data_IF_552310116815
#
_entry.id   IF_552310116815
#
_cell.length_a   1.000
_cell.length_b   1.000
_cell.length_c   1.000
_cell.angle_alpha   90.00
_cell.angle_beta   90.00
_cell.angle_gamma   90.00
#
_symmetry.space_group_name_H-M   'P 1'
#
loop_
_entity.id
_entity.type
_entity.pdbx_description
1 polymer ?
#
# COMPACT_ATOMS: atom_id res chain seq x y z
N UNK A 1 9.89 -10.34 -12.99
CA UNK A 1 10.80 -10.60 -12.04
C UNK A 1 9.74 -11.12 -10.23
N UNK A 2 9.35 -11.83 -10.09
CA UNK A 2 8.60 -12.51 -9.05
C UNK A 2 9.04 -12.96 -7.74
N UNK A 3 8.81 -11.63 -6.47
CA UNK A 3 10.00 -11.87 -5.61
C UNK A 3 8.52 -11.71 -4.54
N UNK A 4 8.60 -12.57 -3.61
CA UNK A 4 8.12 -11.99 -2.14
C UNK A 4 9.13 -11.34 -1.41
N UNK A 5 8.87 -9.77 -0.85
CA UNK A 5 9.55 -9.33 -0.42
C UNK A 5 9.11 -9.34 1.31
N UNK A 6 10.36 -8.68 2.08
CA UNK A 6 10.19 -8.89 3.83
C UNK A 6 9.66 -6.94 3.73
N UNK A 7 9.30 -6.88 4.90
CA UNK A 7 8.57 -5.52 5.49
C UNK A 7 9.79 -4.25 5.27
N UNK A 8 11.15 -4.55 5.29
CA UNK A 8 12.41 -3.88 5.40
C UNK A 8 12.58 -3.48 3.91
N UNK A 9 12.62 -4.71 3.03
CA UNK A 9 13.20 -4.73 1.56
C UNK A 9 11.68 -4.14 0.72
N UNK A 10 10.75 -3.90 1.36
CA UNK A 10 8.85 -3.29 0.90
C UNK A 10 9.66 -1.96 0.74
N UNK A 11 10.15 -1.34 1.68
CA UNK A 11 10.13 0.04 2.59
C UNK A 11 11.06 0.42 1.58
N UNK A 12 12.60 -0.35 1.95
CA UNK A 12 13.51 -0.04 0.74
C UNK A 12 13.17 0.38 -0.71
N UNK A 13 12.37 -0.44 -1.79
CA UNK A 13 11.85 -0.08 -2.72
C UNK A 13 10.56 1.01 -2.75
N UNK A 14 10.47 1.09 -1.92
CA UNK A 14 8.97 2.41 -1.65
C UNK A 14 9.99 3.55 -1.41
N UNK A 15 10.68 4.07 -1.14
CA UNK A 15 11.83 4.86 -0.84
C UNK A 15 12.76 4.90 -1.89
N UNK A 16 12.85 4.36 -3.03
CA UNK A 16 13.84 4.10 -4.54
C UNK A 16 12.68 4.52 -5.26
N UNK A 17 11.84 3.67 -5.57
CA UNK A 17 9.99 4.56 -6.69
C UNK A 17 10.14 5.75 -5.55
N UNK A 18 9.75 6.55 -4.54
CA UNK A 18 9.26 7.71 -4.67
C UNK A 18 10.83 8.75 -4.93
N UNK A 19 12.26 8.54 -4.99
CA UNK A 19 13.14 8.91 -5.30
C UNK A 19 13.37 9.54 -6.43
N UNK A 20 13.01 8.24 -7.81
CA UNK A 20 13.30 8.36 -8.51
C UNK A 20 12.48 9.27 -9.30
N UNK A 21 10.88 9.64 -9.00
CA UNK A 21 10.23 10.59 -9.69
C UNK A 21 10.43 11.95 -9.06
N UNK A 22 11.14 12.32 -8.19
CA UNK A 22 12.17 13.94 -8.30
C UNK A 22 10.94 14.59 -7.28
N UNK A 23 9.98 13.82 -6.61
CA UNK A 23 9.04 14.94 -5.61
C UNK A 23 10.21 14.98 -4.21
N UNK A 24 11.03 15.25 -4.16
CA UNK A 24 11.82 15.62 -3.37
C UNK A 24 11.00 16.66 -2.17
N UNK A 25 10.71 18.12 -3.24
CA UNK A 25 11.02 19.06 -2.30
C UNK A 25 9.72 19.54 -1.52
N UNK A 26 8.66 18.46 -1.56
CA UNK A 26 7.49 19.05 -0.15
C UNK A 26 7.81 18.31 0.91
N UNK A 27 8.14 17.08 1.10
CA UNK A 27 8.59 16.51 2.58
C UNK A 27 9.96 16.34 2.70
N UNK A 28 10.45 16.62 3.09
CA UNK A 28 12.26 17.24 3.67
C UNK A 28 12.16 16.55 4.89
N UNK A 29 11.16 15.60 5.81
CA UNK A 29 10.61 14.82 7.16
C UNK A 29 11.83 13.44 6.59
N UNK A 30 12.31 13.28 7.94
CA UNK A 30 12.78 11.88 8.00
C UNK A 30 11.34 10.77 8.10
N UNK A 31 10.69 11.04 8.59
CA UNK A 31 9.29 10.50 8.64
C UNK A 31 8.15 10.26 7.01
N UNK A 32 8.94 11.06 5.76
CA UNK A 32 8.50 10.77 4.70
C UNK A 32 8.77 9.52 3.87
N UNK A 33 9.89 9.11 4.42
CA UNK A 33 10.55 7.45 3.76
C UNK A 33 9.19 6.66 4.60
N UNK A 34 9.31 6.22 3.85
CA UNK A 34 8.21 3.99 4.36
C UNK A 34 9.32 3.57 5.57
N UNK A 35 8.92 3.43 6.49
CA UNK A 35 9.08 2.85 7.76
C UNK A 35 8.70 1.38 7.63
N UNK A 36 9.24 -0.19 8.36
CA UNK A 36 8.61 -1.12 8.58
C UNK A 36 7.23 -0.82 9.65
N UNK A 37 7.29 0.41 10.78
CA UNK A 37 6.21 0.84 11.63
C UNK A 37 5.30 1.04 10.74
N UNK A 38 5.11 1.98 9.87
CA UNK A 38 4.25 2.41 8.92
C UNK A 38 3.64 1.78 8.27
N UNK A 39 4.10 0.92 7.73
CA UNK A 39 3.79 -0.18 6.68
C UNK A 39 3.10 -0.89 7.47
N UNK A 40 3.36 -1.25 8.93
CA UNK A 40 2.73 -1.95 9.38
C UNK A 40 1.32 -1.67 10.16
N UNK A 41 1.67 -0.09 10.39
CA UNK A 41 0.09 0.32 11.10
C UNK A 41 -0.49 0.69 9.45
N UNK A 42 -0.51 0.43 8.39
CA UNK A 42 -1.17 0.88 7.27
C UNK A 42 -1.71 -0.54 6.76
N UNK A 43 -0.97 -1.65 7.39
CA UNK A 43 -2.06 -2.81 6.63
C UNK A 43 -3.15 -3.05 7.75
N UNK A 44 -2.72 -2.37 9.24
CA UNK A 44 -3.82 -2.75 10.16
C UNK A 44 -4.95 -1.93 10.40
N UNK A 45 -4.44 -0.64 9.83
CA UNK A 45 -5.79 0.12 9.46
C UNK A 45 -6.63 -0.37 7.98
N UNK A 46 -6.65 -1.52 7.72
CA UNK A 46 -6.56 -1.42 6.03
C UNK A 46 -6.06 -0.50 4.64
N UNK A 47 -5.02 0.07 4.96
CA UNK A 47 -4.65 1.11 3.85
C UNK A 47 -3.93 0.29 2.94
N UNK A 48 -3.32 -0.95 3.31
CA UNK A 48 -2.02 -1.39 2.42
C UNK A 48 -2.58 -3.30 2.85
N UNK A 49 -2.82 -4.19 2.31
CA UNK A 49 -3.43 -5.27 1.87
C UNK A 49 -2.63 -6.25 2.78
N UNK A 50 -3.14 -7.09 3.34
CA UNK A 50 -2.34 -7.83 4.45
C UNK A 50 -1.64 -8.69 3.92
N UNK A 51 -0.30 -9.13 4.27
CA UNK A 51 0.75 -9.98 3.77
C UNK A 51 0.21 -11.26 3.42
N UNK A 52 0.86 -11.71 1.88
CA UNK A 52 0.69 -12.46 0.81
C UNK A 52 1.13 -14.00 1.84
N UNK A 53 1.38 -13.60 2.75
CA UNK A 53 1.62 -15.01 3.63
C UNK A 53 3.34 -14.48 4.14
N UNK A 54 3.38 -15.60 5.17
CA UNK A 54 4.63 -15.15 6.23
C UNK A 54 5.41 -16.85 5.94
N UNK A 55 6.66 -16.42 5.68
CA UNK A 55 7.52 -17.48 5.74
C UNK A 55 8.43 -17.57 7.44
N UNK A 56 7.81 -18.10 7.93
CA UNK A 56 8.55 -18.06 9.31
C UNK A 56 8.28 -17.09 10.00
N UNK A 57 9.30 -16.49 10.66
CA UNK A 57 8.69 -15.01 11.57
C UNK A 57 8.45 -13.64 10.82
N UNK A 58 8.89 -13.94 9.84
CA UNK A 58 8.87 -12.63 8.40
C UNK A 58 7.84 -12.83 7.12
N UNK A 59 6.86 -11.49 7.73
CA UNK A 59 5.96 -11.04 6.53
C UNK A 59 6.26 -11.03 5.57
N UNK A 60 5.45 -11.94 4.37
CA UNK A 60 5.92 -11.30 2.69
C UNK A 60 5.08 -10.98 2.32
N UNK A 61 5.58 -9.62 1.17
CA UNK A 61 4.95 -8.47 0.54
C UNK A 61 5.31 -8.97 -0.88
N UNK A 62 3.85 -8.74 -1.37
CA UNK A 62 3.72 -8.56 -3.16
C UNK A 62 4.45 -7.25 -3.94
N UNK A 63 4.75 -6.87 -5.22
CA UNK A 63 4.59 -6.24 -5.67
C UNK A 63 3.23 -5.16 -5.54
N UNK A 64 1.79 -5.41 -5.38
CA UNK A 64 0.91 -4.91 -4.83
C UNK A 64 0.83 -4.19 -4.23
N UNK A 65 2.14 -4.57 -2.90
CA UNK A 65 1.46 -3.68 -1.85
C UNK A 65 2.88 -2.42 -1.67
N UNK A 66 3.96 -2.78 -2.62
CA UNK A 66 4.62 -1.57 -2.97
C UNK A 66 4.17 -0.53 -4.35
N UNK A 67 3.18 -0.48 -4.91
CA UNK A 67 1.96 0.05 -5.57
C UNK A 67 1.52 0.44 -4.51
N UNK A 68 0.41 0.16 -3.72
CA UNK A 68 -0.17 0.56 -2.60
C UNK A 68 0.89 1.95 -1.41
N UNK A 69 1.58 1.64 -1.14
CA UNK A 69 2.61 2.49 -0.56
C UNK A 69 2.81 3.62 -1.08
N UNK A 70 3.48 3.48 -2.40
CA UNK A 70 4.01 4.64 -3.04
C UNK A 70 2.71 5.50 -3.83
N UNK A 71 1.31 5.22 -3.68
CA UNK A 71 0.22 5.66 -4.31
C UNK A 71 -0.12 6.52 -2.98
N UNK A 72 0.22 6.15 -1.78
CA UNK A 72 -0.41 6.82 0.04
C UNK A 72 0.59 7.95 -0.39
N UNK A 73 1.86 7.36 -0.60
CA UNK A 73 2.59 8.78 -0.74
C UNK A 73 2.35 9.66 -1.18
N UNK A 74 2.65 9.51 -2.59
CA UNK A 74 2.09 10.74 -3.46
C UNK A 74 0.95 11.03 -3.44
N UNK A 75 -0.48 10.54 -3.18
CA UNK A 75 -1.60 11.19 -2.49
C UNK A 75 -1.21 12.08 -1.07
N UNK A 76 -0.48 12.18 -0.10
CA UNK A 76 0.16 12.57 1.05
C UNK A 76 0.52 13.70 0.94
N UNK A 77 1.87 13.34 -0.08
CA UNK A 77 2.56 14.80 -0.96
C UNK A 77 1.70 15.84 -1.22
N UNK A 78 0.41 15.30 -2.22
CA UNK A 78 -1.14 15.94 -2.78
C UNK A 78 -1.56 16.46 -1.47
N UNK A 79 -1.58 16.47 -0.04
CA UNK A 79 -2.40 17.20 0.52
C UNK A 79 -3.14 16.32 1.00
N UNK A 80 -3.81 14.89 0.53
CA UNK A 80 -5.12 13.98 1.03
C UNK A 80 -4.77 13.97 2.73
N UNK A 81 -5.54 13.20 3.50
CA UNK A 81 -5.43 12.97 4.84
C UNK A 81 -5.96 11.44 4.18
N UNK A 82 -5.16 10.33 5.04
CA UNK A 82 -5.24 8.88 5.77
C UNK A 82 -6.81 8.88 4.80
N UNK A 83 -7.75 9.16 5.79
CA UNK A 83 -9.10 8.53 5.42
C UNK A 83 -9.70 8.73 3.89
N UNK A 84 -9.40 10.33 3.41
CA UNK A 84 -9.60 10.20 2.34
C UNK A 84 -8.52 9.63 1.39
N UNK A 85 -7.57 9.18 1.28
CA UNK A 85 -6.84 8.10 0.64
C UNK A 85 -7.44 6.44 0.71
N UNK A 86 -8.13 6.39 1.77
CA UNK A 86 -8.74 5.06 2.37
C UNK A 86 -9.69 4.89 1.36
N UNK A 87 -10.74 5.81 1.01
CA UNK A 87 -11.73 5.92 0.69
C UNK A 87 -11.02 5.36 -0.72
N UNK A 88 -10.15 6.48 -1.11
CA UNK A 88 -9.83 6.30 -2.58
C UNK A 88 -9.07 5.18 -2.83
N UNK A 89 -8.62 4.19 -2.20
CA UNK A 89 -7.89 2.78 -2.69
C UNK A 89 -8.48 1.78 -1.83
N UNK A 90 -9.27 2.19 -1.41
CA UNK A 90 -10.44 0.87 -0.88
C UNK A 90 -11.56 0.40 -2.28
N UNK A 91 -10.61 -0.47 -3.22
CA UNK A 91 -11.63 -0.92 -3.90
C UNK A 91 -11.00 -0.89 -5.40
N UNK A 92 -10.05 -0.03 -5.54
CA UNK A 92 -9.58 0.11 -6.91
C UNK A 92 -8.42 -1.00 -7.65
N UNK A 93 -8.79 -1.23 -8.83
CA UNK A 93 -7.67 -2.15 -9.83
C UNK A 93 -6.56 -1.84 -9.54
N UNK A 94 -5.37 -2.88 -9.37
CA UNK A 94 -4.31 -2.88 -9.62
C UNK A 94 -3.85 -1.73 -11.07
N UNK A 95 -4.51 -1.76 -12.11
CA UNK A 95 -4.56 -0.76 -12.92
C UNK A 95 -4.54 0.79 -12.90
N UNK A 96 -5.16 0.68 -11.86
CA UNK A 96 -5.59 2.53 -11.34
C UNK A 96 -4.54 2.67 -10.09
N UNK A 97 -3.69 1.62 -9.62
CA UNK A 97 -2.92 1.92 -8.44
C UNK A 97 -1.74 1.93 -9.01
N UNK A 98 -1.82 1.18 -10.56
CA UNK A 98 -0.30 1.49 -11.52
C UNK A 98 -0.40 3.14 -11.72
N UNK A 99 -1.69 3.65 -12.13
CA UNK A 99 -1.33 5.11 -12.98
C UNK A 99 -0.98 6.22 -11.58
N UNK A 100 -1.56 5.54 -10.55
CA UNK A 100 -1.47 6.33 -9.14
C UNK A 100 -0.49 6.76 -8.72
N UNK A 101 0.23 5.24 -8.86
CA UNK A 101 1.60 5.55 -8.53
C UNK A 101 2.82 5.63 -8.99
N UNK A 102 2.55 6.09 -10.65
CA UNK A 102 3.21 6.12 -12.11
C UNK A 102 4.50 5.07 -11.66
N UNK A 103 3.79 3.76 -11.60
CA UNK A 103 4.88 2.86 -11.42
C UNK A 103 4.35 1.74 -12.84
N UNK A 104 4.85 1.23 -13.47
CA UNK A 104 4.83 0.13 -14.21
C UNK A 104 4.55 -1.43 -13.63
N UNK A 105 3.63 -1.76 -13.47
CA UNK A 105 3.72 -3.26 -12.43
C UNK A 105 3.26 -3.96 -13.89
N UNK A 106 4.56 -4.75 -13.37
CA UNK A 106 4.39 -6.36 -14.69
C UNK A 106 3.30 -7.02 -13.66
N UNK A 107 2.25 -7.05 -14.66
CA UNK A 107 0.71 -7.76 -14.65
C UNK A 107 0.80 -9.05 -14.57
N UNK A 108 1.08 -9.43 -13.61
CA UNK A 108 0.61 -11.19 -13.17
C UNK A 108 -0.07 -11.59 -11.78
N UNK A 109 -0.85 -10.48 -11.43
CA UNK A 109 -1.79 -10.44 -10.00
C UNK A 109 -3.04 -10.45 -10.83
N UNK A 110 -4.00 -11.72 -10.76
CA UNK A 110 -5.22 -11.69 -11.04
C UNK A 110 -5.82 -10.83 -10.31
N UNK A 111 -6.81 -9.53 -11.00
CA UNK A 111 -7.78 -8.65 -10.48
C UNK A 111 -8.19 -8.66 -9.12
N UNK A 112 -8.29 -8.29 -7.86
CA UNK A 112 -9.16 -8.38 -6.83
C UNK A 112 -10.30 -8.37 -7.31
N UNK A 113 -11.23 -9.10 -7.24
CA UNK A 113 -12.64 -9.43 -7.65
C UNK A 113 -13.17 -7.59 -6.56
N UNK A 114 -13.76 -7.38 -7.49
CA UNK A 114 -14.60 -6.20 -6.58
C UNK A 114 -15.44 -7.11 -5.27
N UNK A 115 -15.11 -6.70 -4.19
CA UNK A 115 -16.25 -7.42 -3.33
C UNK A 115 -17.59 -7.72 -3.63
N UNK A 116 -18.52 -8.74 -4.56
CA UNK A 116 -19.89 -8.09 -4.70
C UNK A 116 -20.46 -7.82 -3.47
N UNK A 117 -21.46 -7.16 -3.71
CA UNK A 117 -22.19 -6.16 -2.20
C UNK A 117 -22.15 -6.76 -0.94
N UNK A 118 -21.65 -6.41 -0.04
CA UNK A 118 -22.19 -6.83 0.99
C UNK A 118 -23.06 -5.63 1.82
N UNK A 119 -24.09 -5.95 1.24
CA UNK A 119 -25.42 -5.58 2.14
C UNK A 119 -24.97 -5.47 3.70
N UNK A 120 -24.86 -4.14 4.11
CA UNK A 120 -24.65 -3.77 5.58
C UNK A 120 -25.53 -4.05 6.66
N UNK A 121 -25.52 -5.41 6.90
CA UNK A 121 -26.24 -5.97 8.15
C UNK A 121 -25.55 -6.37 9.43
N UNK A 122 -24.57 -5.63 9.72
CA UNK A 122 -24.57 -6.57 11.63
C UNK A 122 -23.83 -7.29 11.41
N UNK A 123 -22.51 -6.24 12.19
CA UNK A 123 -21.90 -7.07 13.34
C UNK A 123 -20.87 -6.29 13.72
N UNK A 124 -21.13 -5.44 15.09
CA UNK A 124 -20.61 -5.10 16.23
C UNK A 124 -19.97 -6.40 16.41
N UNK A 125 -18.55 -6.69 16.70
CA UNK A 125 -18.05 -7.82 17.73
C UNK A 125 -16.16 -7.47 17.11
N UNK A 126 -15.38 -7.12 18.28
CA UNK A 126 -15.53 -7.05 19.98
C UNK A 126 -13.99 -6.99 20.27
N UNK A 127 -13.63 -5.94 20.63
CA UNK A 127 -11.92 -6.52 21.59
C UNK A 127 -12.23 -5.70 22.72
N UNK A 128 -12.85 -7.15 23.95
CA UNK A 128 -12.61 -6.97 25.10
C UNK A 128 -11.58 -7.29 25.71
#
# INVERSE_FOLDING_TARGET
MEGTWTISELAERAAAALAVDGSTQVSGRVRDVPNERLIRWYTTIGLVDPPLGRRGRTALYGPRHLLQLVAVKRRQAAGRSIAEIQVELTGVTDATLERVAALPYPATAPPPQPPGGHNTAGRLRRWG
#
